data_IF_264657201478
#
_entry.id   IF_264657201478
#
_cell.length_a   1.000
_cell.length_b   1.000
_cell.length_c   1.000
_cell.angle_alpha   90.00
_cell.angle_beta   90.00
_cell.angle_gamma   90.00
#
_symmetry.space_group_name_H-M   'P 1'
#
loop_
_entity.id
_entity.type
_entity.pdbx_description
1 polymer ?
#
# COMPACT_ATOMS: atom_id res chain seq x y z
N UNK A 1 -13.19 31.05 8.76
CA UNK A 1 -13.41 29.53 8.80
C UNK A 1 -12.93 28.27 9.46
N UNK A 2 -13.98 27.13 9.04
CA UNK A 2 -13.82 25.85 10.61
C UNK A 2 -12.59 25.15 10.16
N UNK A 3 -11.69 24.84 11.47
CA UNK A 3 -10.42 24.43 10.92
C UNK A 3 -11.27 22.65 9.80
N UNK A 4 -9.94 22.28 9.25
CA UNK A 4 -10.79 21.09 8.97
C UNK A 4 -10.58 20.01 9.73
N UNK A 5 -11.04 18.99 9.33
CA UNK A 5 -11.97 17.73 10.33
C UNK A 5 -11.19 16.45 9.90
N UNK A 6 -10.31 15.80 10.50
CA UNK A 6 -9.37 14.77 10.25
C UNK A 6 -9.72 13.70 11.05
N UNK A 7 -9.96 12.45 10.78
CA UNK A 7 -10.17 11.52 11.22
C UNK A 7 -8.65 10.82 11.39
N UNK A 8 -8.36 10.34 12.49
CA UNK A 8 -7.40 9.57 12.77
C UNK A 8 -7.75 7.71 13.46
N UNK A 9 -7.08 7.08 12.22
CA UNK A 9 -7.61 5.68 12.21
C UNK A 9 -6.26 4.42 12.56
N UNK A 10 -5.85 3.77 13.64
CA UNK A 10 -4.64 3.68 14.51
C UNK A 10 -4.56 2.25 13.75
N UNK A 11 -3.66 1.71 12.98
CA UNK A 11 -3.30 0.34 12.90
C UNK A 11 -1.87 -0.31 13.48
N UNK A 12 -1.51 -1.65 13.38
CA UNK A 12 -0.31 -1.33 14.38
C UNK A 12 1.03 -1.25 13.39
N UNK A 13 2.38 -0.50 14.24
CA UNK A 13 3.59 -0.20 13.47
C UNK A 13 4.09 0.28 14.56
N UNK A 14 6.06 0.78 13.91
CA UNK A 14 6.38 1.29 14.76
C UNK A 14 6.30 2.71 15.40
N UNK A 15 5.56 3.50 14.84
CA UNK A 15 5.28 5.31 14.59
C UNK A 15 4.14 5.08 16.05
N UNK A 16 3.28 4.19 16.64
CA UNK A 16 3.04 4.08 17.51
C UNK A 16 3.67 3.51 19.13
N UNK A 17 4.92 2.68 18.22
CA UNK A 17 5.68 1.47 19.64
C UNK A 17 6.41 2.61 20.68
N UNK A 18 6.95 2.10 21.64
CA UNK A 18 7.77 2.19 23.00
C UNK A 18 8.92 1.56 22.40
N UNK A 19 10.10 2.15 22.86
CA UNK A 19 11.23 1.57 23.15
C UNK A 19 11.60 1.10 24.43
N UNK A 20 12.26 0.48 25.33
CA UNK A 20 12.96 0.27 26.48
C UNK A 20 13.73 2.08 26.92
N UNK A 21 14.23 2.26 26.30
CA UNK A 21 15.10 3.99 26.56
C UNK A 21 14.89 4.12 25.17
N UNK A 22 15.58 5.27 25.23
CA UNK A 22 15.76 6.20 24.25
C UNK A 22 16.60 5.83 22.58
N UNK A 23 17.46 4.78 23.03
CA UNK A 23 18.58 4.24 22.24
C UNK A 23 17.78 2.77 21.28
N UNK A 24 17.27 2.45 21.89
CA UNK A 24 16.46 1.35 21.47
C UNK A 24 15.65 1.72 19.98
N UNK A 25 16.23 1.78 18.92
CA UNK A 25 16.05 1.75 17.83
C UNK A 25 15.18 0.26 16.73
N UNK A 26 16.13 -0.63 17.11
CA UNK A 26 15.78 -1.81 17.18
C UNK A 26 14.88 -2.88 17.63
N UNK A 27 14.93 -2.87 19.16
CA UNK A 27 14.18 -4.09 19.73
C UNK A 27 12.90 -3.51 20.64
N UNK A 28 12.50 -2.39 20.48
CA UNK A 28 11.10 -1.58 20.71
C UNK A 28 9.98 -2.63 20.41
N UNK A 29 10.01 -3.63 19.89
CA UNK A 29 9.21 -4.50 19.71
C UNK A 29 8.80 -5.58 20.93
N UNK A 30 10.11 -6.11 21.82
CA UNK A 30 10.56 -6.60 22.87
C UNK A 30 10.43 -5.99 24.42
N UNK A 31 9.58 -4.60 23.88
CA UNK A 31 10.13 -3.84 25.07
C UNK A 31 9.07 -3.78 26.09
N UNK A 32 8.08 -4.55 25.90
CA UNK A 32 7.37 -4.73 27.14
C UNK A 32 6.29 -3.63 27.32
N UNK A 33 6.61 -2.91 26.58
CA UNK A 33 5.61 -1.59 27.14
C UNK A 33 4.46 -1.40 25.66
N UNK A 34 2.84 -1.32 26.05
CA UNK A 34 2.11 -1.24 25.15
C UNK A 34 2.60 0.39 23.99
N UNK A 35 1.74 -0.41 22.86
CA UNK A 35 1.44 0.59 21.69
C UNK A 35 1.16 2.24 22.53
N UNK A 36 0.97 3.35 22.04
CA UNK A 36 0.51 4.68 22.24
C UNK A 36 -0.78 4.49 21.63
N UNK A 37 -1.75 4.82 22.45
CA UNK A 37 -3.38 5.12 21.70
C UNK A 37 -3.12 6.31 20.93
N UNK A 38 -3.88 6.17 20.24
CA UNK A 38 -4.75 7.83 19.14
C UNK A 38 -4.18 9.29 19.74
N UNK A 39 -5.16 8.79 20.89
CA UNK A 39 -5.26 10.50 21.94
C UNK A 39 -4.08 10.12 23.08
N UNK A 40 -3.15 9.52 23.16
CA UNK A 40 -1.58 9.82 23.48
C UNK A 40 -0.92 10.34 22.21
N UNK A 41 -0.89 10.08 21.04
CA UNK A 41 -0.14 10.67 20.16
C UNK A 41 -0.73 11.94 19.92
N UNK A 42 -1.73 12.05 20.18
CA UNK A 42 -2.37 13.59 19.43
C UNK A 42 -1.64 14.72 20.83
N UNK A 43 -2.14 13.76 22.19
CA UNK A 43 -1.22 14.36 23.08
C UNK A 43 0.19 14.75 23.18
N UNK A 44 1.15 14.09 22.42
CA UNK A 44 2.28 14.34 22.40
C UNK A 44 2.61 15.03 21.39
N UNK A 45 1.61 15.62 20.51
CA UNK A 45 2.10 16.31 19.24
C UNK A 45 0.86 17.39 19.08
N UNK A 46 0.90 18.58 20.19
CA UNK A 46 0.18 19.02 20.50
C UNK A 46 -0.22 20.43 19.24
N UNK A 47 0.72 20.84 18.27
CA UNK A 47 1.10 21.13 17.39
C UNK A 47 0.23 20.96 15.97
N UNK A 48 -0.33 19.92 16.22
CA UNK A 48 -1.33 19.44 15.23
C UNK A 48 -2.93 20.53 15.15
N UNK A 49 -2.84 20.92 16.56
CA UNK A 49 -4.60 21.54 16.70
C UNK A 49 -4.30 22.82 15.49
N UNK A 50 -2.74 23.47 15.55
CA UNK A 50 -2.70 24.68 14.72
C UNK A 50 -3.25 24.04 13.51
N UNK A 51 -3.00 23.34 12.51
CA UNK A 51 -3.98 22.85 11.24
C UNK A 51 -5.21 22.15 11.19
N UNK A 52 -5.70 21.18 12.09
CA UNK A 52 -6.79 20.28 12.02
C UNK A 52 -7.35 20.15 13.27
N UNK A 53 -8.79 20.25 13.24
CA UNK A 53 -9.45 19.28 14.54
C UNK A 53 -9.46 18.08 13.92
N UNK A 54 -8.57 17.16 15.04
CA UNK A 54 -8.16 15.99 14.69
C UNK A 54 -9.45 15.15 15.82
N UNK A 55 -9.86 14.03 15.53
CA UNK A 55 -10.41 13.30 16.71
C UNK A 55 -9.65 11.72 15.56
N UNK A 56 -9.82 10.70 16.92
CA UNK A 56 -10.01 9.37 17.16
C UNK A 56 -10.90 8.40 16.64
N UNK A 57 -10.59 7.33 15.56
CA UNK A 57 -11.97 6.70 15.24
C UNK A 57 -11.15 5.00 16.15
N UNK A 58 -12.75 5.34 17.24
CA UNK A 58 -12.43 4.12 18.09
C UNK A 58 -12.69 2.96 17.74
N UNK A 59 -13.59 2.97 15.95
CA UNK A 59 -13.84 1.51 15.75
C UNK A 59 -13.15 1.09 14.58
N UNK A 60 -12.39 1.60 14.08
CA UNK A 60 -11.12 1.50 13.07
C UNK A 60 -10.90 -0.02 13.75
N UNK A 61 -10.48 -1.23 12.61
CA UNK A 61 -9.91 -2.24 12.79
C UNK A 61 -8.18 -2.44 13.13
N UNK A 62 -7.75 -2.64 13.95
CA UNK A 62 -6.18 -2.50 14.62
C UNK A 62 -5.10 -3.90 13.99
N UNK A 63 -6.04 -4.89 13.23
CA UNK A 63 -4.97 -6.16 12.86
C UNK A 63 -4.47 -5.89 11.44
N UNK A 64 -3.76 -5.77 10.88
CA UNK A 64 -3.53 -5.45 9.17
C UNK A 64 -2.28 -6.60 9.00
N UNK A 65 -2.74 -7.65 8.24
CA UNK A 65 -1.97 -8.63 8.18
C UNK A 65 -2.40 -9.40 7.16
N UNK A 66 -3.49 -9.85 6.50
CA UNK A 66 -4.32 -10.53 5.49
C UNK A 66 -5.16 -9.27 4.68
N UNK A 67 -5.73 -10.05 3.65
CA UNK A 67 -6.59 -9.73 2.66
C UNK A 67 -7.86 -9.23 3.42
N UNK A 68 -8.68 -9.90 4.02
CA UNK A 68 -9.45 -10.17 5.08
C UNK A 68 -9.67 -8.99 5.83
N UNK A 69 -8.77 -8.07 6.78
CA UNK A 69 -7.90 -7.40 7.38
C UNK A 69 -7.90 -5.63 6.11
N UNK A 70 -7.63 -5.90 5.08
CA UNK A 70 -7.24 -4.84 4.37
C UNK A 70 -8.60 -5.00 3.82
N UNK A 71 -10.00 -5.90 3.56
CA UNK A 71 -11.24 -5.56 3.26
C UNK A 71 -11.83 -4.66 4.18
N UNK A 72 -11.79 -5.00 5.50
CA UNK A 72 -12.36 -4.25 6.82
C UNK A 72 -12.17 -2.96 6.85
N UNK A 73 -10.73 -2.70 6.78
CA UNK A 73 -10.08 -1.43 6.65
C UNK A 73 -10.96 -0.49 5.53
N UNK A 74 -10.62 -1.17 4.25
CA UNK A 74 -11.28 -0.43 3.20
C UNK A 74 -12.78 0.09 3.20
N UNK A 75 -13.53 -0.95 3.83
CA UNK A 75 -15.03 -0.49 4.02
C UNK A 75 -15.22 0.65 5.55
N UNK A 76 -14.58 0.42 6.77
CA UNK A 76 -14.31 1.67 7.43
C UNK A 76 -13.73 3.00 7.44
N UNK A 77 -12.91 3.01 6.26
CA UNK A 77 -12.57 3.60 5.51
C UNK A 77 -13.32 5.06 5.17
N UNK A 78 -14.36 3.47 4.11
CA UNK A 78 -15.05 4.43 3.20
C UNK A 78 -16.39 4.95 3.97
N UNK A 79 -16.89 4.36 5.07
CA UNK A 79 -17.40 5.17 5.72
C UNK A 79 -17.03 6.02 6.56
N UNK A 80 -15.72 6.17 6.99
CA UNK A 80 -15.47 7.62 8.11
C UNK A 80 -15.75 8.87 6.42
N UNK A 81 -15.03 8.63 5.22
CA UNK A 81 -15.16 9.18 4.49
C UNK A 81 -16.26 9.87 4.08
N UNK A 82 -17.26 8.97 3.99
CA UNK A 82 -19.02 9.09 3.79
C UNK A 82 -19.44 10.70 4.35
N UNK A 83 -19.23 10.26 5.99
CA UNK A 83 -19.51 11.39 6.33
C UNK A 83 -19.50 12.86 6.08
N UNK A 84 -19.85 14.02 6.34
CA UNK A 84 -20.55 14.99 6.09
C UNK A 84 -19.47 16.15 7.35
N UNK A 85 -18.71 15.30 8.53
CA UNK A 85 -18.48 15.78 9.23
C UNK A 85 -16.95 15.27 9.41
N UNK A 86 -16.26 14.90 7.81
CA UNK A 86 -14.76 14.63 8.03
C UNK A 86 -14.63 15.05 6.36
N UNK A 87 -13.62 15.52 6.81
CA UNK A 87 -12.59 16.33 6.05
C UNK A 87 -11.68 15.56 5.14
N UNK A 88 -10.75 15.00 5.65
CA UNK A 88 -10.25 14.20 5.59
C UNK A 88 -9.50 12.58 6.54
N UNK A 89 -8.46 11.75 6.20
CA UNK A 89 -8.95 10.52 6.74
C UNK A 89 -7.22 10.47 6.90
N UNK A 90 -6.65 10.20 8.31
CA UNK A 90 -4.83 9.59 8.32
C UNK A 90 -4.85 7.95 8.87
N UNK A 91 -4.44 7.13 8.30
CA UNK A 91 -3.98 6.18 8.79
C UNK A 91 -2.66 5.58 9.33
N UNK A 92 -2.64 5.25 10.20
CA UNK A 92 -1.07 4.73 11.13
C UNK A 92 -1.21 3.73 10.71
N UNK A 93 0.10 3.08 10.07
CA UNK A 93 0.38 1.97 9.71
C UNK A 93 1.86 1.64 9.84
N UNK A 94 2.29 0.15 9.90
CA UNK A 94 3.15 -0.79 9.70
C UNK A 94 4.34 -0.57 8.77
N UNK A 95 5.32 0.02 8.96
CA UNK A 95 6.30 0.62 7.57
C UNK A 95 5.97 -1.08 6.54
N UNK A 96 6.03 -1.83 6.93
CA UNK A 96 6.83 -3.02 6.38
C UNK A 96 5.90 -3.14 5.37
N UNK A 97 4.18 -2.90 5.64
CA UNK A 97 3.32 -3.20 4.42
C UNK A 97 2.29 -2.10 4.30
N UNK A 98 2.59 -0.63 4.42
CA UNK A 98 2.43 0.36 4.31
C UNK A 98 2.21 0.70 2.58
N UNK A 99 3.54 -0.02 1.82
CA UNK A 99 3.05 0.13 0.67
C UNK A 99 1.43 -0.61 -0.08
N UNK A 100 1.43 -2.01 0.55
CA UNK A 100 0.06 -2.69 0.15
C UNK A 100 -0.86 -1.76 0.83
N UNK A 101 -0.83 -1.47 1.71
CA UNK A 101 -1.96 -1.79 2.29
C UNK A 101 -2.36 0.38 1.84
N UNK A 102 -1.89 0.61 1.32
CA UNK A 102 -1.69 2.64 0.95
C UNK A 102 -2.70 1.65 -0.70
N UNK A 103 -1.90 1.09 -1.54
CA UNK A 103 -2.25 0.42 -2.67
C UNK A 103 -3.78 -0.37 -2.43
N UNK A 104 -4.27 -1.25 -2.25
CA UNK A 104 -5.05 -1.85 -1.81
C UNK A 104 -6.59 -0.80 -1.47
N UNK A 105 -6.61 0.48 -0.26
CA UNK A 105 -7.11 1.57 -0.67
C UNK A 105 -7.05 2.35 -1.26
N UNK A 106 -5.84 2.33 -2.56
CA UNK A 106 -6.17 3.22 -3.46
C UNK A 106 -6.82 2.51 -4.41
N UNK A 107 -7.23 1.65 -4.44
CA UNK A 107 -7.96 0.76 -5.59
C UNK A 107 -9.79 0.77 -4.69
N UNK A 108 -9.80 0.96 -3.80
CA UNK A 108 -11.12 0.18 -3.31
C UNK A 108 -11.87 1.22 -2.38
N UNK A 109 -10.71 2.72 -2.17
CA UNK A 109 -11.86 3.61 -1.59
C UNK A 109 -12.32 4.60 -2.62
N UNK A 110 -13.94 4.86 -2.35
CA UNK A 110 -14.87 6.22 -3.03
C UNK A 110 -14.77 7.03 -2.81
N UNK A 111 -13.89 8.23 -2.92
CA UNK A 111 -13.85 9.19 -2.10
C UNK A 111 -12.88 10.13 -3.04
N UNK A 112 -12.91 11.42 -2.77
CA UNK A 112 -12.03 12.51 -3.49
C UNK A 112 -11.88 12.98 -2.14
N UNK A 113 -12.03 13.02 -0.86
CA UNK A 113 -11.47 13.09 -0.10
C UNK A 113 -10.27 12.59 0.41
N UNK A 114 -9.04 13.55 1.27
CA UNK A 114 -7.86 13.23 1.59
C UNK A 114 -7.56 11.72 2.50
N UNK A 115 -6.99 10.48 1.79
CA UNK A 115 -6.46 9.65 2.69
C UNK A 115 -5.04 9.43 2.76
N UNK A 116 -4.59 9.45 3.79
CA UNK A 116 -3.13 9.92 4.27
C UNK A 116 -2.78 8.46 4.71
N UNK A 117 -1.97 7.41 4.32
CA UNK A 117 -1.05 6.42 5.20
C UNK A 117 0.69 6.91 5.86
N UNK A 118 0.72 6.90 7.19
CA UNK A 118 1.95 7.45 7.76
C UNK A 118 2.24 6.36 8.45
N UNK A 119 3.91 6.39 8.63
CA UNK A 119 4.18 5.35 9.78
C UNK A 119 5.66 6.17 10.12
N UNK A 120 6.39 5.18 10.72
CA UNK A 120 7.81 5.60 11.02
C UNK A 120 8.69 4.65 11.08
N UNK A 121 9.89 4.57 10.97
CA UNK A 121 11.29 3.50 11.26
C UNK A 121 11.77 3.72 12.54
N UNK A 122 11.74 4.63 13.40
CA UNK A 122 12.11 4.78 14.73
C UNK A 122 10.74 4.74 15.38
N UNK A 123 10.70 4.29 16.74
CA UNK A 123 9.59 4.00 17.77
C UNK A 123 9.42 5.14 17.81
N UNK A 124 7.96 5.77 18.74
CA UNK A 124 8.15 7.22 18.99
C UNK A 124 9.06 7.61 20.20
N UNK A 125 9.36 6.82 21.13
CA UNK A 125 10.11 7.17 22.36
C UNK A 125 11.65 7.40 21.90
N UNK A 126 12.29 6.64 20.25
CA UNK A 126 13.60 6.89 20.44
C UNK A 126 13.81 7.87 19.94
N UNK A 127 15.64 8.17 20.37
CA UNK A 127 15.79 9.90 19.95
C UNK A 127 15.83 10.00 18.76
N UNK A 128 15.24 11.12 18.26
CA UNK A 128 15.32 11.95 16.83
C UNK A 128 14.75 10.76 16.20
N UNK A 129 13.18 10.08 16.37
CA UNK A 129 12.61 9.61 15.99
C UNK A 129 11.54 10.45 14.91
N UNK A 130 11.02 10.02 13.51
CA UNK A 130 10.91 10.32 12.51
C UNK A 130 9.07 10.29 13.22
N UNK A 131 8.73 9.55 14.11
CA UNK A 131 7.39 9.36 13.89
C UNK A 131 6.51 10.86 14.61
N UNK A 132 6.84 11.63 15.02
CA UNK A 132 5.86 13.06 15.65
C UNK A 132 5.50 13.77 14.67
N UNK A 133 6.34 14.50 13.54
CA UNK A 133 7.02 14.60 12.33
C UNK A 133 6.29 14.17 11.20
N UNK A 134 6.23 12.76 11.45
CA UNK A 134 5.34 12.07 9.92
C UNK A 134 4.06 12.26 10.52
N UNK A 135 3.74 12.01 12.13
CA UNK A 135 2.38 12.09 12.39
C UNK A 135 1.77 13.80 11.92
N UNK A 136 2.49 14.68 12.08
CA UNK A 136 2.03 15.60 11.68
C UNK A 136 1.73 16.34 10.45
N UNK A 137 2.92 16.46 9.55
CA UNK A 137 2.97 15.95 8.11
C UNK A 137 1.74 15.66 7.59
N UNK A 138 1.62 14.19 8.48
CA UNK A 138 0.25 12.92 8.01
C UNK A 138 -1.20 14.05 7.57
N UNK A 139 -1.34 14.91 9.20
CA UNK A 139 -2.55 15.27 9.25
C UNK A 139 -2.26 16.94 8.02
N UNK A 140 -1.21 17.35 8.26
CA UNK A 140 -1.44 18.91 7.49
C UNK A 140 -1.68 18.44 6.06
N UNK A 141 -0.82 17.10 5.63
CA UNK A 141 -1.28 16.52 4.01
C UNK A 141 -2.97 16.19 3.96
N UNK A 142 -3.40 15.50 4.86
CA UNK A 142 -4.92 15.43 5.45
C UNK A 142 -5.97 16.58 5.50
N UNK A 143 -5.58 17.28 5.53
CA UNK A 143 -6.34 18.76 6.17
C UNK A 143 -5.99 19.73 4.54
N UNK A 144 -5.30 19.92 3.75
CA UNK A 144 -4.35 20.37 2.74
C UNK A 144 -5.60 19.93 1.87
N UNK A 145 -6.12 21.05 1.19
CA UNK A 145 -7.45 21.31 0.00
C UNK A 145 -7.03 20.57 -1.35
N UNK A 146 -5.13 20.71 -1.98
CA UNK A 146 -4.53 20.29 -3.03
C UNK A 146 -4.57 18.66 -2.91
N UNK A 147 -4.54 18.06 -1.46
CA UNK A 147 -4.50 16.67 -1.91
C UNK A 147 -5.79 15.69 -2.42
N UNK A 148 -6.79 16.66 -2.20
CA UNK A 148 -8.46 16.16 -2.86
C UNK A 148 -8.16 15.74 -4.31
N UNK A 149 -8.56 14.64 -4.58
CA UNK A 149 -8.27 13.86 -5.86
C UNK A 149 -7.42 12.61 -6.21
N UNK A 150 -6.43 13.27 -5.34
CA UNK A 150 -4.74 12.83 -5.38
C UNK A 150 -4.18 10.90 -5.18
N UNK A 151 -5.52 10.48 -5.16
CA UNK A 151 -5.55 8.66 -4.79
C UNK A 151 -5.16 9.42 -3.15
N UNK A 152 -4.59 7.92 -2.90
CA UNK A 152 -4.36 7.71 -1.48
C UNK A 152 -3.18 8.13 -1.56
N UNK A 153 -2.51 8.80 -0.56
CA UNK A 153 -0.84 9.03 -0.22
C UNK A 153 -0.11 8.34 0.92
N UNK A 154 1.10 8.35 1.03
CA UNK A 154 1.74 7.83 1.46
C UNK A 154 3.09 9.34 2.38
N UNK A 155 2.82 9.56 3.39
CA UNK A 155 3.93 10.60 4.04
C UNK A 155 4.46 10.23 4.90
N UNK A 156 6.21 10.10 5.04
CA UNK A 156 7.07 10.37 5.46
C UNK A 156 8.01 11.11 4.91
N UNK A 157 8.71 11.49 5.87
CA UNK A 157 10.24 11.82 5.81
C UNK A 157 9.90 13.42 4.96
N UNK A 158 8.65 13.91 5.35
CA UNK A 158 8.32 15.22 4.77
C UNK A 158 8.56 15.14 2.77
N UNK A 159 8.22 13.55 2.36
CA UNK A 159 7.95 13.39 1.15
C UNK A 159 6.43 12.83 1.09
N UNK A 160 5.71 13.27 0.35
CA UNK A 160 4.10 12.95 -0.36
C UNK A 160 4.43 11.98 -1.71
N UNK A 161 4.19 10.60 -1.22
CA UNK A 161 4.19 9.55 -2.52
C UNK A 161 2.54 9.41 -2.80
N UNK A 162 2.47 8.72 -3.95
CA UNK A 162 1.37 8.34 -4.18
C UNK A 162 1.03 6.81 -4.27
N UNK A 163 0.13 6.31 -3.44
CA UNK A 163 -0.07 5.17 -2.89
C UNK A 163 0.73 3.43 -4.04
N UNK A 164 0.08 4.30 -5.42
CA UNK A 164 0.51 3.03 -6.38
C UNK A 164 2.13 3.17 -6.90
N UNK A 165 2.86 4.17 -6.35
CA UNK A 165 4.41 4.07 -6.57
C UNK A 165 5.22 3.82 -5.73
N UNK A 166 4.99 4.37 -4.71
CA UNK A 166 5.38 4.01 -3.27
C UNK A 166 6.14 2.68 -2.96
N UNK A 167 7.44 2.81 -2.74
CA UNK A 167 7.68 1.16 -2.28
C UNK A 167 8.72 1.23 -1.24
N UNK A 168 8.80 0.36 0.09
CA UNK A 168 10.10 0.20 1.16
C UNK A 168 11.28 0.04 0.38
N UNK A 169 12.33 0.90 0.23
CA UNK A 169 13.33 0.58 0.08
C UNK A 169 14.89 0.23 0.75
N UNK A 170 14.54 0.27 1.79
CA UNK A 170 15.61 0.34 3.13
C UNK A 170 15.10 0.14 4.05
N UNK A 171 15.59 -0.97 4.96
CA UNK A 171 15.51 -1.50 6.27
C UNK A 171 15.48 -0.41 7.00
N UNK A 172 15.91 0.22 7.13
CA UNK A 172 16.35 1.15 8.28
C UNK A 172 16.02 2.55 8.08
N UNK A 173 16.74 2.92 6.82
CA UNK A 173 16.90 4.33 6.56
C UNK A 173 15.36 5.11 6.66
N UNK A 174 15.60 6.10 7.17
CA UNK A 174 14.13 6.66 7.47
C UNK A 174 13.70 7.25 6.25
N UNK A 175 14.55 7.42 5.21
CA UNK A 175 14.31 7.99 3.91
C UNK A 175 14.03 6.64 2.46
N UNK A 176 12.85 5.94 3.13
CA UNK A 176 13.09 4.48 2.36
C UNK A 176 12.11 4.60 1.84
N UNK A 177 10.91 4.97 1.62
CA UNK A 177 9.64 4.80 0.65
C UNK A 177 10.23 6.09 0.04
N UNK A 178 10.26 5.47 -1.61
CA UNK A 178 10.41 5.58 -2.37
C UNK A 178 9.61 5.51 -3.91
N UNK A 179 9.21 6.40 -4.72
CA UNK A 179 8.23 6.18 -6.03
C UNK A 179 9.46 6.24 -7.26
N UNK A 180 10.45 6.05 -7.01
CA UNK A 180 11.69 5.38 -7.58
C UNK A 180 11.50 6.44 -9.23
N UNK A 181 11.75 5.92 -10.51
CA UNK A 181 11.34 6.47 -11.64
C UNK A 181 10.49 7.86 -11.94
N UNK A 182 9.41 7.30 -11.61
CA UNK A 182 7.86 8.29 -11.42
C UNK A 182 7.87 9.13 -10.29
N UNK A 183 8.71 9.45 -9.66
CA UNK A 183 9.16 10.58 -8.23
C UNK A 183 7.78 10.91 -7.52
N UNK A 184 8.19 11.79 -6.70
CA UNK A 184 7.02 12.34 -5.34
C UNK A 184 5.81 12.75 -6.01
N UNK A 185 5.08 13.19 -5.76
CA UNK A 185 3.52 13.94 -5.70
C UNK A 185 3.97 15.53 -5.34
N UNK A 186 4.86 15.68 -4.47
CA UNK A 186 5.48 16.69 -3.79
C UNK A 186 6.10 16.78 -2.39
N UNK A 187 6.06 17.34 -1.33
CA UNK A 187 6.89 17.74 -0.32
C UNK A 187 5.89 18.30 0.82
N UNK A 188 5.53 17.84 2.35
CA UNK A 188 5.34 18.59 3.31
C UNK A 188 6.43 19.36 4.10
N UNK A 189 6.66 20.76 3.24
CA UNK A 189 7.85 21.43 4.06
C UNK A 189 7.82 22.46 5.17
N UNK A 190 8.45 22.99 5.62
CA UNK A 190 8.12 23.53 6.91
C UNK A 190 7.08 25.04 6.71
N UNK A 191 7.26 25.46 5.73
CA UNK A 191 6.42 26.99 5.02
C UNK A 191 5.11 26.45 4.52
N UNK A 192 4.87 25.16 3.75
CA UNK A 192 3.60 24.52 2.90
C UNK A 192 3.91 23.34 2.96
N UNK A 193 2.59 22.89 2.24
CA UNK A 193 2.72 20.98 1.23
C UNK A 193 2.29 21.73 0.00
N UNK A 194 3.33 21.50 -0.92
CA UNK A 194 3.69 22.07 -2.45
C UNK A 194 3.21 20.50 -3.26
N UNK A 195 2.91 20.74 -3.95
CA UNK A 195 2.46 19.50 -4.83
C UNK A 195 3.26 19.91 -6.37
N UNK A 196 3.88 18.59 -7.11
CA UNK A 196 4.54 19.16 -8.19
C UNK A 196 4.00 18.38 -9.37
N UNK A 197 3.47 17.09 -8.80
CA UNK A 197 3.08 16.32 -9.90
C UNK A 197 1.74 15.44 -8.96
N UNK A 198 1.17 14.55 -10.13
CA UNK A 198 -0.48 13.90 -10.35
C UNK A 198 0.10 12.46 -10.47
N UNK A 199 -1.22 11.61 -10.30
CA UNK A 199 -1.07 10.30 -10.31
C UNK A 199 -1.79 10.39 -11.45
N UNK A 200 -1.09 9.30 -12.56
CA UNK A 200 -2.24 9.10 -13.85
C UNK A 200 -3.03 7.91 -14.19
N UNK A 201 -2.24 7.11 -13.45
CA UNK A 201 -3.58 5.86 -13.18
C UNK A 201 -4.74 6.21 -12.69
N UNK A 202 -5.46 5.08 -12.74
CA UNK A 202 -7.33 5.19 -12.06
C UNK A 202 -6.89 4.93 -10.69
N UNK A 203 -7.41 5.44 -9.73
CA UNK A 203 -8.08 5.21 -8.33
C UNK A 203 -9.26 5.75 -8.07
N UNK A 204 -9.04 5.69 -6.92
CA UNK A 204 -10.68 5.99 -5.87
C UNK A 204 -11.88 5.69 -6.70
N UNK A 205 -12.38 7.19 -7.02
CA UNK A 205 -13.57 7.51 -7.96
C UNK A 205 -13.40 6.90 -9.12
N UNK A 206 -12.15 7.04 -9.97
CA UNK A 206 -12.29 6.34 -11.10
C UNK A 206 -11.94 4.53 -11.32
N UNK A 207 -11.79 4.29 -9.81
CA UNK A 207 -11.70 2.74 -9.90
C UNK A 207 -12.93 1.87 -10.00
N UNK A 208 -12.59 0.69 -11.06
CA UNK A 208 -13.88 -0.30 -10.76
C UNK A 208 -13.98 -1.44 -10.20
N UNK A 209 -13.15 -1.19 -8.43
CA UNK A 209 -13.51 -2.12 -7.89
C UNK A 209 -14.32 -1.48 -6.24
N UNK A 210 -15.80 -1.75 -6.65
CA UNK A 210 -16.09 -2.07 -5.38
C UNK A 210 -16.55 -2.90 -4.63
N UNK A 211 -15.35 -2.30 -3.06
CA UNK A 211 -15.14 -3.22 -2.18
C UNK A 211 -16.29 -3.96 -1.20
N UNK A 212 -17.21 -2.66 -0.84
CA UNK A 212 -18.72 -3.49 -0.62
C UNK A 212 -19.32 -4.63 -0.91
N UNK A 213 -19.19 -4.76 -2.10
CA UNK A 213 -20.03 -5.77 -2.71
C UNK A 213 -19.12 -7.60 -3.08
N UNK A 214 -17.71 -7.16 -1.97
CA UNK A 214 -16.70 -8.92 -2.21
C UNK A 214 -16.87 -9.09 -0.89
N UNK A 215 -17.33 -10.25 -0.97
CA UNK A 215 -17.59 -11.24 0.35
C UNK A 215 -15.93 -11.66 0.69
N UNK A 216 -15.28 -12.13 -0.53
CA UNK A 216 -13.99 -12.55 -0.14
C UNK A 216 -13.44 -12.22 -1.16
N UNK A 217 -11.63 -11.95 -0.90
CA UNK A 217 -10.81 -11.92 -2.13
C UNK A 217 -10.08 -13.28 -2.71
N UNK A 218 -9.94 -13.38 -4.20
CA UNK A 218 -9.19 -14.45 -4.24
C UNK A 218 -7.97 -14.70 -3.66
N UNK A 219 -7.50 -16.01 -3.34
CA UNK A 219 -5.62 -16.23 -3.21
C UNK A 219 -5.06 -16.04 -4.25
N UNK A 220 -4.12 -15.33 -4.22
CA UNK A 220 -3.22 -15.02 -4.58
C UNK A 220 -1.44 -14.86 -4.60
N UNK A 221 -0.86 -16.03 -4.90
CA UNK A 221 0.39 -16.44 -4.30
C UNK A 221 1.55 -15.89 -5.34
N UNK A 222 2.71 -15.27 -4.26
CA UNK A 222 3.90 -14.49 -4.99
C UNK A 222 4.53 -15.78 -4.90
N UNK A 223 5.27 -15.87 -6.37
CA UNK A 223 6.27 -17.23 -6.61
C UNK A 223 7.52 -16.26 -6.68
N UNK A 224 9.05 -16.04 -5.99
CA UNK A 224 10.60 -15.62 -6.38
C UNK A 224 10.91 -16.55 -7.27
N UNK A 225 11.56 -15.76 -8.27
CA UNK A 225 11.93 -16.74 -9.14
C UNK A 225 13.82 -16.24 -8.82
N UNK A 226 14.74 -17.44 -8.27
CA UNK A 226 16.12 -16.96 -8.65
C UNK A 226 16.68 -18.33 -8.98
N UNK A 227 17.62 -18.16 -9.32
CA UNK A 227 18.56 -19.40 -9.96
C UNK A 227 18.70 -20.92 -9.38
N UNK A 228 18.09 -20.98 -7.92
CA UNK A 228 17.80 -21.94 -7.60
C UNK A 228 16.13 -22.47 -7.51
N UNK A 229 15.41 -21.87 -7.75
CA UNK A 229 14.09 -22.27 -7.96
C UNK A 229 14.14 -23.61 -9.40
N UNK A 230 12.84 -23.96 -8.55
CA UNK A 230 12.83 -25.47 -9.06
C UNK A 230 11.20 -25.82 -9.54
N UNK A 231 11.27 -26.79 -10.60
CA UNK A 231 9.34 -26.73 -10.80
C UNK A 231 8.85 -27.52 -9.44
N UNK A 232 7.36 -27.21 -9.56
CA UNK A 232 6.39 -27.77 -8.64
C UNK A 232 6.14 -26.42 -7.96
N UNK A 233 6.87 -25.27 -7.24
CA UNK A 233 6.77 -24.50 -6.45
C UNK A 233 5.37 -23.82 -6.98
N UNK A 234 4.79 -23.48 -8.56
CA UNK A 234 3.89 -23.10 -8.94
C UNK A 234 2.27 -24.17 -8.61
N UNK A 235 2.69 -25.22 -8.55
CA UNK A 235 1.75 -26.33 -8.55
C UNK A 235 1.33 -26.48 -7.11
N UNK A 236 2.54 -26.26 -5.69
CA UNK A 236 2.18 -26.25 -4.94
C UNK A 236 1.42 -25.27 -4.25
N UNK A 237 1.58 -24.36 -4.95
CA UNK A 237 0.69 -22.92 -4.44
C UNK A 237 -0.69 -23.14 -4.95
N UNK A 238 -0.95 -23.78 -6.13
CA UNK A 238 -2.18 -24.53 -6.53
C UNK A 238 -2.97 -25.25 -5.83
N UNK A 239 -2.22 -26.13 -5.43
CA UNK A 239 -3.00 -27.23 -4.14
C UNK A 239 -2.87 -27.10 -2.83
N UNK A 240 -2.79 -25.67 -2.64
CA UNK A 240 -2.90 -24.62 -1.40
C UNK A 240 -4.13 -23.98 -1.77
N UNK A 241 -4.83 -23.70 -2.98
CA UNK A 241 -5.89 -23.11 -3.42
C UNK A 241 -5.62 -21.54 -3.88
N UNK A 242 -4.35 -21.55 -4.43
CA UNK A 242 -4.12 -20.17 -5.04
C UNK A 242 -5.23 -20.11 -6.62
N UNK A 243 -5.76 -19.11 -6.66
CA UNK A 243 -6.41 -18.58 -7.72
C UNK A 243 -5.45 -17.85 -8.54
N UNK A 244 -4.55 -17.27 -8.42
CA UNK A 244 -3.45 -16.28 -9.40
C UNK A 244 -2.39 -16.66 -9.19
N UNK A 245 -1.24 -16.20 -9.18
CA UNK A 245 -0.38 -16.13 -9.02
C UNK A 245 0.45 -15.11 -9.68
N UNK A 246 1.74 -14.76 -8.57
CA UNK A 246 2.03 -13.53 -9.54
C UNK A 246 4.03 -14.11 -9.23
N UNK A 247 4.36 -13.66 -10.09
CA UNK A 247 5.86 -14.22 -10.54
C UNK A 247 6.31 -12.61 -10.51
N UNK A 248 7.77 -13.09 -9.34
CA UNK A 248 8.79 -11.88 -9.14
C UNK A 248 9.84 -12.35 -9.57
N UNK A 249 9.57 -12.27 -11.23
CA UNK A 249 10.78 -12.90 -12.12
C UNK A 249 11.99 -12.01 -12.18
N UNK A 250 13.22 -12.66 -12.83
CA UNK A 250 14.06 -12.20 -13.10
C UNK A 250 14.46 -10.87 -14.22
N UNK A 251 15.16 -9.79 -14.41
CA UNK A 251 14.91 -8.95 -15.32
C UNK A 251 13.91 -8.13 -15.78
N UNK A 252 13.42 -8.69 -17.66
CA UNK A 252 11.91 -7.77 -17.70
C UNK A 252 10.75 -8.82 -17.28
N UNK A 253 10.95 -9.71 -16.51
CA UNK A 253 9.92 -10.71 -16.29
C UNK A 253 10.38 -12.10 -16.67
N UNK A 254 11.54 -12.71 -16.98
CA UNK A 254 12.07 -14.06 -17.12
C UNK A 254 11.41 -14.80 -16.02
N UNK A 255 11.07 -15.64 -16.65
CA UNK A 255 10.49 -16.80 -14.97
C UNK A 255 11.19 -18.18 -15.09
N UNK A 256 12.36 -17.85 -15.82
CA UNK A 256 13.61 -19.09 -15.78
C UNK A 256 13.24 -20.32 -16.08
N UNK A 257 13.74 -21.04 -14.47
CA UNK A 257 13.56 -22.57 -14.66
C UNK A 257 12.03 -22.96 -14.61
N UNK A 258 11.43 -22.32 -14.29
CA UNK A 258 10.00 -21.94 -13.59
C UNK A 258 8.97 -21.70 -14.66
N UNK A 259 9.28 -21.39 -16.16
CA UNK A 259 9.08 -20.78 -17.55
C UNK A 259 8.00 -21.92 -17.88
N UNK A 260 8.44 -23.31 -18.36
CA UNK A 260 7.29 -24.16 -18.38
C UNK A 260 6.61 -24.68 -17.69
N UNK A 261 6.49 -24.62 -16.44
CA UNK A 261 5.37 -25.13 -15.60
C UNK A 261 4.44 -23.56 -15.59
N UNK A 262 4.71 -22.74 -15.65
CA UNK A 262 4.27 -21.28 -15.44
C UNK A 262 3.16 -21.14 -16.61
N UNK A 263 3.53 -21.79 -17.97
CA UNK A 263 3.27 -21.62 -19.20
C UNK A 263 1.80 -22.24 -19.33
N UNK A 264 2.26 -23.63 -18.82
CA UNK A 264 1.63 -25.09 -18.71
C UNK A 264 0.22 -24.54 -17.67
N UNK A 265 0.24 -24.03 -16.56
CA UNK A 265 -0.63 -23.68 -15.55
C UNK A 265 -1.81 -22.36 -16.44
N UNK A 266 -1.17 -21.58 -17.18
CA UNK A 266 -1.62 -20.51 -18.14
C UNK A 266 -2.27 -21.20 -19.38
N UNK A 267 -2.12 -21.95 -19.89
CA UNK A 267 -2.50 -22.49 -21.09
C UNK A 267 -3.59 -23.30 -20.87
N UNK A 268 -3.76 -24.29 -19.60
CA UNK A 268 -4.17 -25.04 -19.21
C UNK A 268 -5.63 -24.12 -18.52
N UNK A 269 -5.46 -22.90 -18.32
CA UNK A 269 -6.60 -21.90 -17.20
C UNK A 269 -6.90 -22.22 -15.98
N UNK A 270 -5.63 -23.21 -15.66
CA UNK A 270 -6.02 -23.63 -13.91
C UNK A 270 -5.60 -22.44 -13.07
N UNK A 271 -4.92 -21.37 -13.36
CA UNK A 271 -4.70 -19.98 -12.82
C UNK A 271 -4.36 -18.91 -13.27
N UNK A 272 -4.33 -17.57 -13.19
CA UNK A 272 -4.46 -16.72 -13.79
C UNK A 272 -2.75 -16.20 -13.35
N UNK A 273 -1.85 -16.35 -14.41
CA UNK A 273 0.02 -15.91 -13.97
C UNK A 273 -0.06 -14.69 -14.67
N UNK A 274 0.60 -14.01 -13.45
CA UNK A 274 1.43 -12.44 -13.83
C UNK A 274 2.61 -12.32 -13.53
N UNK A 275 3.12 -11.61 -14.75
CA UNK A 275 4.78 -11.87 -14.96
C UNK A 275 5.14 -10.12 -14.31
N UNK A 276 5.63 -9.94 -13.03
CA UNK A 276 6.36 -9.30 -12.08
C UNK A 276 7.27 -9.43 -12.25
N UNK A 277 8.45 -8.19 -11.63
CA UNK A 277 9.79 -8.22 -11.27
C UNK A 277 10.52 -8.20 -10.31
N UNK A 278 11.48 -9.07 -9.91
CA UNK A 278 12.13 -8.99 -8.13
C UNK A 278 13.02 -7.49 -8.37
N UNK A 279 13.73 -7.13 -9.76
CA UNK A 279 14.50 -5.83 -9.95
C UNK A 279 13.50 -4.14 -8.99
N UNK A 280 12.06 -4.37 -9.29
CA UNK A 280 11.58 -3.71 -8.38
C UNK A 280 11.51 -2.10 -8.84
N UNK A 281 11.36 -1.76 -10.49
CA UNK A 281 11.58 -1.16 -10.71
C UNK A 281 11.50 -1.24 -12.41
N UNK A 282 11.00 -0.27 -13.77
CA UNK A 282 11.23 -0.64 -15.08
C UNK A 282 9.42 -1.52 -15.21
N UNK A 283 9.37 -1.51 -16.23
CA UNK A 283 8.00 -2.09 -16.97
C UNK A 283 8.40 -4.08 -17.45
N UNK A 284 7.43 -4.74 -16.90
CA UNK A 284 7.18 -6.01 -17.48
C UNK A 284 6.34 -5.53 -18.87
N UNK A 285 6.59 -6.34 -20.41
CA UNK A 285 5.75 -5.99 -21.34
C UNK A 285 5.41 -7.21 -22.16
N UNK A 286 3.83 -6.89 -22.67
CA UNK A 286 3.72 -8.39 -23.35
C UNK A 286 4.94 -8.12 -24.44
N UNK A 287 5.96 -9.36 -24.74
CA UNK A 287 6.98 -8.97 -25.69
C UNK A 287 6.88 -10.58 -26.40
N UNK A 288 7.70 -11.10 -27.42
CA UNK A 288 7.71 -12.37 -28.06
C UNK A 288 8.87 -13.03 -27.10
N UNK A 289 9.74 -12.58 -26.18
CA UNK A 289 10.60 -13.55 -25.52
C UNK A 289 10.00 -13.96 -24.34
N UNK A 290 9.16 -13.74 -23.30
CA UNK A 290 9.25 -14.23 -22.06
C UNK A 290 7.42 -14.40 -22.10
N UNK A 291 6.83 -14.05 -23.21
CA UNK A 291 5.12 -14.19 -23.08
C UNK A 291 4.65 -15.27 -23.60
N UNK A 292 3.92 -16.33 -22.71
CA UNK A 292 3.10 -17.16 -23.15
C UNK A 292 1.41 -16.99 -23.00
N UNK A 293 0.54 -17.78 -24.18
CA UNK A 293 -0.58 -17.44 -24.27
C UNK A 293 -1.11 -17.72 -22.49
N UNK A 294 -2.52 -16.66 -22.60
CA UNK A 294 -3.14 -16.32 -21.31
C UNK A 294 -2.33 -15.78 -19.62
N UNK A 295 -1.18 -15.47 -20.14
CA UNK A 295 0.01 -14.66 -19.38
C UNK A 295 -0.48 -13.16 -19.44
N UNK A 296 -0.65 -12.49 -18.19
CA UNK A 296 -0.46 -11.02 -17.95
C UNK A 296 0.41 -10.72 -17.57
N UNK A 297 0.86 -9.59 -17.99
CA UNK A 297 2.15 -8.49 -17.72
C UNK A 297 1.88 -7.79 -16.51
N UNK A 298 2.35 -7.50 -15.41
CA UNK A 298 2.16 -6.49 -14.12
C UNK A 298 2.91 -4.86 -14.76
N UNK A 299 3.26 -4.63 -15.64
CA UNK A 299 3.60 -3.21 -16.08
C UNK A 299 4.59 -3.50 -15.33
N UNK A 300 4.35 -1.93 -13.89
CA UNK A 300 5.64 -0.92 -13.35
C UNK A 300 5.03 -1.63 -12.28
N UNK A 301 4.09 -2.54 -11.89
CA UNK A 301 3.62 -3.14 -10.56
C UNK A 301 4.77 -4.06 -9.59
N UNK A 302 5.44 -3.87 -8.52
CA UNK A 302 6.00 -4.66 -7.87
C UNK A 302 5.09 -5.88 -7.29
N UNK A 303 5.66 -7.06 -7.18
CA UNK A 303 5.20 -8.25 -7.12
C UNK A 303 3.97 -8.29 -5.70
N UNK A 304 4.12 -7.72 -4.75
CA UNK A 304 3.72 -7.48 -3.87
C UNK A 304 2.17 -6.52 -4.28
N UNK A 305 2.54 -5.63 -4.92
CA UNK A 305 1.31 -5.02 -5.43
C UNK A 305 0.51 -5.29 -6.95
N UNK A 306 0.74 -6.08 -7.55
CA UNK A 306 0.86 -6.97 -8.68
C UNK A 306 -0.26 -8.13 -8.15
N UNK A 307 0.13 -8.50 -6.62
CA UNK A 307 -0.85 -9.74 -6.27
C UNK A 307 -2.12 -8.93 -5.64
N UNK A 308 -2.09 -8.04 -4.87
CA UNK A 308 -3.51 -7.39 -4.66
C UNK A 308 -4.04 -6.74 -6.10
N UNK A 309 -3.88 -6.54 -6.67
CA UNK A 309 -4.22 -5.89 -8.09
C UNK A 309 -5.01 -7.07 -8.98
N UNK A 310 -4.09 -8.17 -8.84
CA UNK A 310 -4.75 -9.12 -9.53
C UNK A 310 -5.71 -10.03 -8.39
N UNK A 311 -5.81 -10.32 -7.41
CA UNK A 311 -7.02 -10.76 -6.32
C UNK A 311 -7.89 -9.75 -6.51
N UNK A 312 -8.32 -8.51 -6.79
CA UNK A 312 -9.34 -7.60 -7.08
C UNK A 312 -9.66 -7.61 -8.35
N UNK A 313 -9.05 -7.90 -9.67
CA UNK A 313 -9.59 -8.39 -10.82
C UNK A 313 -9.89 -9.61 -10.76
N UNK A 314 -9.39 -10.55 -10.13
CA UNK A 314 -10.38 -11.90 -10.00
C UNK A 314 -11.66 -11.97 -9.51
N UNK A 315 -11.92 -11.03 -8.67
CA UNK A 315 -13.60 -11.02 -8.44
C UNK A 315 -14.37 -10.86 -9.28
N UNK A 316 -13.78 -10.38 -10.38
CA UNK A 316 -15.07 -9.75 -11.55
C UNK A 316 -14.75 -11.06 -12.96
N UNK A 317 -13.61 -10.50 -13.26
CA UNK A 317 -12.92 -11.53 -14.25
C UNK A 317 -12.14 -12.55 -14.44
N UNK A 318 -11.82 -13.61 -14.83
CA UNK A 318 -10.60 -14.93 -15.34
C UNK A 318 -10.36 -14.30 -16.79
N UNK A 319 -10.35 -13.75 -17.17
CA UNK A 319 -10.42 -13.62 -18.33
C UNK A 319 -8.62 -12.49 -18.45
N UNK A 320 -7.61 -13.52 -19.53
CA UNK A 320 -6.42 -12.58 -18.81
C UNK A 320 -6.22 -11.27 -20.18
N UNK A 321 -7.12 -10.94 -21.06
CA UNK A 321 -6.89 -9.86 -21.67
C UNK A 321 -7.61 -8.93 -20.92
N UNK A 322 -8.70 -8.76 -20.52
CA UNK A 322 -9.16 -8.26 -18.97
C UNK A 322 -8.43 -7.94 -18.19
N UNK A 323 -7.61 -8.93 -17.48
CA UNK A 323 -6.77 -9.05 -16.27
C UNK A 323 -5.91 -7.61 -17.02
N UNK A 324 -5.11 -8.30 -18.18
CA UNK A 324 -4.14 -6.96 -18.82
C UNK A 324 -4.47 -5.69 -18.48
N UNK A 325 -5.91 -5.52 -19.41
CA UNK A 325 -6.28 -3.89 -19.40
C UNK A 325 -6.44 -3.48 -18.08
N UNK A 326 -6.47 -4.05 -16.82
CA UNK A 326 -6.65 -3.52 -15.23
C UNK A 326 -5.21 -3.16 -15.24
N UNK A 327 -3.94 -4.24 -15.42
CA UNK A 327 -3.12 -3.96 -15.19
C UNK A 327 -2.36 -2.55 -15.77
N UNK A 328 -3.03 -2.66 -16.87
CA UNK A 328 -2.36 -1.20 -17.87
C UNK A 328 -3.18 0.06 -17.52
N UNK A 329 -4.21 -0.05 -16.86
CA UNK A 329 -4.84 0.94 -16.35
C UNK A 329 -4.52 1.98 -14.60
N UNK A 330 -4.45 0.52 -14.02
CA UNK A 330 -4.51 1.08 -12.63
C UNK A 330 -2.62 0.51 -11.64
#
# INVERSE_FOLDING_TARGET
MSQPRVRLMMGPGTLPSQGRDRLDLARYRSSGRPQLTGHQLLGAVPEIAAFASVTVDEANPHGIATLEDLRKLSLRVNEALARSDVDGVVFVQGTNSIEETAYFLNLTVRSAKPLVVTGAQRPFTAMSSDAPLNLLDAVRVAAHPGTRGKGVVVVANGEINAAREVTKTNTYRLQTFRSRDVGLLGYADPDAIVYYRSPARRHTLQSEFDIAAVERLPRVDVIHVSVASQSGLAEAALGLGAEGLVVAATGAGSCGNLDAELAAIAAERRAVVVRSSRVGEGRVIRDDNWQHPNMVAADNLPPQKAALLLALALVRTTDPDEIQRVFEQY
#
